data_IF_233192045690
#
_entry.id   IF_233192045690
#
_cell.length_a   1.000
_cell.length_b   1.000
_cell.length_c   1.000
_cell.angle_alpha   90.00
_cell.angle_beta   90.00
_cell.angle_gamma   90.00
#
_symmetry.space_group_name_H-M   'P 1'
#
loop_
_entity.id
_entity.type
_entity.pdbx_description
1 polymer ?
#
# COMPACT_ATOMS: atom_id res chain seq x y z
N UNK A 1 -11.99 -13.66 2.53
CA UNK A 1 -10.54 -13.23 2.38
C UNK A 1 -10.88 -13.28 0.71
N UNK A 2 -10.80 -11.79 0.08
CA UNK A 2 -10.82 -11.84 -1.42
C UNK A 2 -9.53 -11.40 -1.94
N UNK A 3 -9.00 -12.13 -2.52
CA UNK A 3 -7.23 -12.23 -3.04
C UNK A 3 -6.78 -10.84 -4.31
N UNK A 4 -7.86 -11.47 -5.25
CA UNK A 4 -7.76 -10.84 -6.36
C UNK A 4 -7.94 -9.45 -6.32
N UNK A 5 -9.33 -8.83 -5.50
CA UNK A 5 -9.03 -7.31 -5.32
C UNK A 5 -8.18 -7.01 -4.73
N UNK A 6 -7.84 -7.42 -3.62
CA UNK A 6 -6.44 -6.77 -2.68
C UNK A 6 -5.36 -6.33 -3.34
N UNK A 7 -4.89 -7.70 -4.55
CA UNK A 7 -4.06 -7.33 -5.69
C UNK A 7 -4.33 -6.29 -6.22
N UNK A 8 -5.45 -6.46 -6.57
CA UNK A 8 -5.58 -4.88 -7.65
C UNK A 8 -6.25 -3.43 -7.01
N UNK A 9 -5.83 -3.89 -5.78
CA UNK A 9 -6.21 -2.81 -5.47
C UNK A 9 -4.71 -2.10 -4.73
N UNK A 10 -3.88 -2.80 -3.96
CA UNK A 10 -2.44 -2.71 -3.78
C UNK A 10 -1.27 -2.11 -5.38
N UNK A 11 -1.87 -2.84 -6.22
CA UNK A 11 -1.08 -2.79 -7.39
C UNK A 11 -1.78 -1.56 -8.45
N UNK A 12 -2.81 -0.79 -7.84
CA UNK A 12 -3.24 0.16 -8.46
C UNK A 12 -2.57 1.53 -7.71
N UNK A 13 -2.67 1.11 -6.05
CA UNK A 13 -2.13 2.66 -5.30
C UNK A 13 -0.59 2.66 -5.26
N UNK A 14 -0.15 1.25 -5.87
CA UNK A 14 1.69 1.58 -5.90
C UNK A 14 1.44 2.38 -7.26
N UNK A 15 0.84 2.31 -8.43
CA UNK A 15 1.14 2.73 -9.71
C UNK A 15 0.41 4.22 -9.35
N UNK A 16 -0.59 4.43 -8.60
CA UNK A 16 -0.64 5.78 -8.51
C UNK A 16 0.25 6.43 -8.15
N UNK A 17 0.57 6.26 -6.81
CA UNK A 17 2.11 7.07 -6.54
C UNK A 17 3.29 7.08 -7.71
N UNK A 18 3.30 6.33 -8.17
CA UNK A 18 4.39 6.35 -9.69
C UNK A 18 4.07 7.39 -10.35
N UNK A 19 2.59 7.61 -10.94
CA UNK A 19 1.99 8.57 -11.62
C UNK A 19 2.21 9.65 -11.46
N UNK A 20 1.72 10.02 -10.62
CA UNK A 20 1.68 11.41 -9.64
C UNK A 20 2.60 11.54 -8.55
N UNK A 21 3.90 11.21 -8.92
CA UNK A 21 4.88 11.11 -8.42
C UNK A 21 5.13 12.33 -8.15
N UNK A 22 5.34 13.58 -8.81
CA UNK A 22 5.35 15.52 -8.45
C UNK A 22 4.57 15.18 -7.06
N UNK A 23 2.69 14.79 -6.84
CA UNK A 23 2.02 15.01 -6.02
C UNK A 23 2.46 14.76 -4.62
N UNK A 24 3.56 13.35 -5.04
CA UNK A 24 4.04 12.22 -3.73
C UNK A 24 5.55 12.47 -3.11
N UNK A 25 5.95 12.98 -4.32
CA UNK A 25 7.41 13.27 -3.82
C UNK A 25 8.16 13.94 -2.35
N UNK A 26 7.06 14.04 -1.32
CA UNK A 26 7.62 14.97 -0.58
C UNK A 26 7.15 13.98 0.67
N UNK A 27 6.44 12.51 0.44
CA UNK A 27 6.09 11.28 1.26
C UNK A 27 5.22 11.89 1.86
N UNK A 28 5.42 11.87 3.64
CA UNK A 28 4.51 11.79 4.41
C UNK A 28 4.62 13.33 4.58
N UNK A 29 5.27 14.04 3.88
CA UNK A 29 4.97 15.59 3.91
C UNK A 29 3.76 16.14 2.83
N UNK A 30 3.16 15.33 2.31
CA UNK A 30 1.93 15.61 1.03
C UNK A 30 1.08 15.00 2.00
N UNK A 31 0.22 15.99 2.04
CA UNK A 31 -1.27 15.00 2.87
C UNK A 31 -2.01 14.64 1.72
N UNK A 32 -1.56 14.22 0.73
CA UNK A 32 -2.80 13.28 -0.80
C UNK A 32 -2.05 11.94 -0.68
N UNK A 33 -0.74 12.11 0.24
CA UNK A 33 0.22 10.47 0.14
C UNK A 33 -0.54 9.52 1.09
N UNK A 34 -0.51 10.74 2.28
CA UNK A 34 -1.04 9.93 3.67
C UNK A 34 -3.00 9.56 3.32
N UNK A 35 -3.26 10.39 2.75
CA UNK A 35 -4.81 10.09 2.90
C UNK A 35 -4.79 9.00 1.80
N UNK A 36 -4.09 8.69 0.76
CA UNK A 36 -3.92 7.59 -0.10
C UNK A 36 -3.44 6.39 0.51
N UNK A 37 -3.12 6.67 1.43
CA UNK A 37 -2.08 5.09 1.95
C UNK A 37 -2.77 4.70 3.19
N UNK A 38 -3.65 5.79 4.34
CA UNK A 38 -4.31 5.20 4.78
C UNK A 38 -5.69 4.31 4.41
N UNK A 39 -6.12 5.03 3.29
CA UNK A 39 -7.44 4.15 2.77
C UNK A 39 -6.82 3.17 2.06
N UNK A 40 -6.05 3.12 1.27
CA UNK A 40 -5.47 1.61 1.09
C UNK A 40 -5.05 0.95 1.75
N UNK A 41 -4.18 1.16 2.76
CA UNK A 41 -4.67 0.08 4.11
C UNK A 41 -5.65 -0.45 4.96
N UNK A 42 -6.20 0.62 4.97
CA UNK A 42 -7.93 0.38 5.72
C UNK A 42 -8.81 -0.73 4.94
N UNK A 43 -8.57 -0.58 3.11
CA UNK A 43 -9.23 -1.45 2.52
C UNK A 43 -8.47 -2.50 2.37
N UNK A 44 -7.02 -2.84 2.26
CA UNK A 44 -6.69 -3.95 2.29
C UNK A 44 -6.88 -4.73 3.71
N UNK A 45 -6.87 -4.30 4.66
CA UNK A 45 -6.87 -4.89 6.33
C UNK A 45 -8.02 -5.54 5.94
N UNK A 46 -9.61 -4.50 4.93
CA UNK A 46 -10.80 -4.92 5.48
C UNK A 46 -10.88 -6.02 4.29
N UNK A 47 -10.18 -5.92 3.37
CA UNK A 47 -10.73 -7.19 2.14
C UNK A 47 -9.82 -8.30 2.64
N UNK A 48 -8.65 -8.43 3.53
CA UNK A 48 -7.62 -9.52 3.17
C UNK A 48 -7.62 -10.18 4.73
N UNK A 49 -8.08 -9.14 5.59
CA UNK A 49 -8.08 -9.42 6.98
C UNK A 49 -6.78 -8.14 7.51
N UNK A 50 -6.71 -8.03 8.88
CA UNK A 50 -5.21 -7.89 9.57
C UNK A 50 -4.33 -8.77 9.57
N UNK A 51 -2.99 -8.15 9.09
CA UNK A 51 -1.64 -9.23 8.86
C UNK A 51 -0.76 -8.22 8.93
N UNK A 52 0.27 -8.49 10.14
CA UNK A 52 1.53 -7.58 10.58
C UNK A 52 2.31 -6.94 9.42
N UNK A 53 2.01 -7.68 8.22
CA UNK A 53 3.12 -7.06 6.83
C UNK A 53 2.42 -5.79 6.32
N UNK A 54 0.96 -5.13 6.73
CA UNK A 54 1.25 -4.19 6.65
C UNK A 54 1.96 -3.06 7.15
N UNK A 55 2.26 -3.42 8.86
CA UNK A 55 3.04 -2.66 9.09
C UNK A 55 4.21 -1.71 8.91
N UNK A 56 5.16 -2.21 8.07
CA UNK A 56 6.40 -2.61 7.56
C UNK A 56 5.89 -1.59 6.18
N UNK A 57 4.85 -1.89 5.63
CA UNK A 57 4.81 -1.33 4.38
C UNK A 57 4.48 0.13 4.63
N UNK A 58 3.29 0.09 5.38
CA UNK A 58 2.90 1.58 6.06
C UNK A 58 3.76 2.51 6.70
N UNK A 59 5.15 1.58 6.91
CA UNK A 59 6.01 2.47 7.49
C UNK A 59 7.06 3.17 6.38
N UNK A 60 7.06 2.17 5.19
CA UNK A 60 7.88 2.64 3.94
C UNK A 60 6.99 3.66 3.41
N UNK A 61 5.62 3.93 3.09
CA UNK A 61 5.19 4.86 2.84
C UNK A 61 5.46 6.20 3.63
N UNK A 62 6.19 6.33 4.91
CA UNK A 62 6.02 7.26 5.48
C UNK A 62 7.64 8.15 5.42
N UNK A 63 8.52 7.57 4.33
CA UNK A 63 9.59 7.99 3.94
C UNK A 63 9.98 8.10 2.78
N UNK A 64 10.44 9.52 2.30
CA UNK A 64 10.58 10.07 1.15
C UNK A 64 11.35 9.07 0.36
N UNK A 65 10.91 8.43 -1.51
CA UNK A 65 11.94 7.72 -1.59
C UNK A 65 12.03 6.15 -1.49
N UNK A 66 11.57 5.78 0.10
CA UNK A 66 11.03 4.71 0.09
C UNK A 66 9.27 4.07 -0.56
N UNK A 67 8.86 5.33 -0.20
CA UNK A 67 7.09 4.68 -1.07
C UNK A 67 7.45 4.55 -2.07
N UNK A 68 8.29 4.62 -2.73
CA UNK A 68 8.15 4.44 -4.66
C UNK A 68 8.36 2.43 -4.65
N UNK A 69 8.78 2.04 -3.25
CA UNK A 69 8.68 0.81 -3.12
C UNK A 69 7.44 0.51 -3.46
N UNK A 70 7.15 -0.97 -4.73
CA UNK A 70 5.71 -0.91 -4.29
C UNK A 70 5.24 -2.26 -2.98
N UNK A 71 4.90 -1.46 -2.27
CA UNK A 71 4.92 -2.14 -0.80
C UNK A 71 4.00 -2.64 -0.26
N UNK A 72 2.63 -1.78 -1.12
CA UNK A 72 1.11 -2.70 -0.48
C UNK A 72 1.26 -3.45 -1.60
N UNK A 73 1.75 -4.35 -2.78
CA UNK A 73 1.23 -5.34 -3.66
C UNK A 73 2.23 -6.22 -2.48
N UNK A 74 3.78 -6.07 -2.38
CA UNK A 74 4.55 -6.92 -1.92
C UNK A 74 3.64 -7.87 0.05
N UNK A 75 3.32 -6.27 0.62
CA UNK A 75 2.09 -6.62 2.05
C UNK A 75 1.38 -7.85 1.09
N UNK A 76 0.61 -7.42 0.62
CA UNK A 76 -0.92 -8.17 0.36
C UNK A 76 -0.13 -9.85 -0.51
N UNK A 77 1.25 -10.09 -1.16
CA UNK A 77 1.42 -10.58 -1.36
C UNK A 77 2.03 -11.84 -0.19
N UNK A 78 2.75 -11.20 0.94
CA UNK A 78 3.45 -11.80 1.87
C UNK A 78 1.51 -12.19 2.70
N UNK A 79 0.81 -11.12 2.97
CA UNK A 79 -0.66 -11.45 3.93
C UNK A 79 -1.34 -12.64 3.07
N UNK A 80 -1.17 -13.14 2.00
CA UNK A 80 -2.11 -13.88 0.92
C UNK A 80 -1.22 -15.36 1.01
N UNK A 81 -0.05 -14.85 1.12
CA UNK A 81 1.10 -16.60 0.64
C UNK A 81 0.54 -17.80 1.80
N UNK A 82 0.21 -19.19 0.96
CA UNK A 82 -0.05 -19.35 2.05
C UNK A 82 -1.33 -20.00 2.15
N UNK A 83 -2.40 -18.90 2.13
CA UNK A 83 -3.69 -19.19 2.09
C UNK A 83 -4.79 -19.71 1.07
N UNK A 84 -4.84 -21.33 0.87
CA UNK A 84 -5.53 -21.48 -0.06
C UNK A 84 -7.12 -21.49 0.22
#
# INVERSE_FOLDING_TARGET
MRRAPAFALAVAADVVQWALLPLFLAGALSPWDEILDVLVGLALVRLVGWHWAFLPAFVAELVPGVDLVPSWTLAVWIATHGRR
#
